data_IF_217547025610
#
_entry.id   IF_217547025610
#
_cell.length_a   1.000
_cell.length_b   1.000
_cell.length_c   1.000
_cell.angle_alpha   90.00
_cell.angle_beta   90.00
_cell.angle_gamma   90.00
#
_symmetry.space_group_name_H-M   'P 1'
#
loop_
_entity.id
_entity.type
_entity.pdbx_description
1 polymer ?
#
# COMPACT_ATOMS: atom_id res chain seq x y z
N UNK A 1 2.82 -2.32 2.37
CA UNK A 1 2.95 -1.20 3.76
C UNK A 1 1.62 -0.64 3.59
N UNK A 2 0.94 -0.15 2.57
CA UNK A 2 -0.33 0.78 2.24
C UNK A 2 -1.41 -0.03 2.59
N UNK A 3 -1.60 -1.42 2.56
CA UNK A 3 -2.78 -1.84 2.73
C UNK A 3 -3.17 -2.59 4.27
N UNK A 4 -1.78 -2.12 5.22
CA UNK A 4 -2.23 -2.20 6.69
C UNK A 4 -2.43 -1.39 7.12
N UNK A 5 -1.99 0.20 6.32
CA UNK A 5 -2.30 1.18 6.99
C UNK A 5 -4.05 1.61 6.45
N UNK A 6 -4.77 0.99 5.35
CA UNK A 6 -6.08 1.18 5.07
C UNK A 6 -6.78 0.44 6.05
N UNK A 7 -6.07 -0.89 6.63
CA UNK A 7 -6.95 -1.77 7.32
C UNK A 7 -7.07 -1.53 8.54
N UNK A 8 -5.74 -0.77 9.21
CA UNK A 8 -6.01 -0.32 10.57
C UNK A 8 -7.20 0.82 10.65
N UNK A 9 -7.40 1.60 9.61
CA UNK A 9 -8.16 2.74 9.41
C UNK A 9 -9.59 2.31 9.62
N UNK A 10 -9.94 1.21 8.82
CA UNK A 10 -11.50 0.42 8.33
C UNK A 10 -11.49 -0.22 10.01
N UNK A 11 -10.24 -0.90 10.79
CA UNK A 11 -10.76 -1.58 12.09
C UNK A 11 -11.04 -0.62 12.88
N UNK A 12 -10.58 0.78 13.10
CA UNK A 12 -10.62 1.64 13.80
C UNK A 12 -12.12 2.34 13.67
N UNK A 13 -12.69 2.29 12.25
CA UNK A 13 -14.45 3.23 11.74
C UNK A 13 -14.80 2.15 12.73
N UNK A 14 -14.62 0.75 12.62
CA UNK A 14 -15.66 -0.22 12.88
C UNK A 14 -15.83 -0.32 14.08
N UNK A 15 -14.61 -0.16 15.27
CA UNK A 15 -14.81 -0.22 16.53
C UNK A 15 -15.52 1.10 17.41
N UNK A 16 -15.15 1.93 16.26
CA UNK A 16 -16.27 3.87 16.72
C UNK A 16 -17.40 3.64 16.23
N UNK A 17 -17.97 2.20 15.85
CA UNK A 17 -19.44 1.75 15.26
C UNK A 17 -19.92 2.88 13.89
N UNK A 18 -19.06 3.29 13.68
CA UNK A 18 -19.14 4.04 11.98
C UNK A 18 -19.28 3.26 11.09
N UNK A 19 -19.78 2.44 11.31
CA UNK A 19 -20.00 1.46 9.63
C UNK A 19 -20.25 1.81 8.66
N UNK A 20 -20.86 2.84 8.23
CA UNK A 20 -20.99 3.24 6.86
C UNK A 20 -19.97 3.51 6.49
N UNK A 21 -18.96 4.38 6.79
CA UNK A 21 -17.43 4.80 6.60
C UNK A 21 -16.93 3.85 6.39
N UNK A 22 -16.65 2.91 7.49
CA UNK A 22 -15.97 1.45 6.63
C UNK A 22 -16.67 0.79 6.01
N UNK A 23 -17.54 0.61 5.31
CA UNK A 23 -18.13 0.26 4.59
C UNK A 23 -17.68 0.83 2.10
N UNK A 24 -18.00 2.49 3.12
CA UNK A 24 -17.64 3.42 1.65
C UNK A 24 -16.11 3.42 1.70
N UNK A 25 -15.37 3.33 2.69
CA UNK A 25 -14.03 2.80 2.54
C UNK A 25 -13.31 1.53 1.93
N UNK A 26 -13.92 0.60 2.69
CA UNK A 26 -13.59 -0.78 1.48
C UNK A 26 -14.17 -0.84 -0.42
N UNK A 27 -15.43 -0.11 -0.46
CA UNK A 27 -15.81 0.41 -1.81
C UNK A 27 -14.55 0.55 -2.68
N UNK A 28 -14.33 2.26 -2.18
CA UNK A 28 -13.03 3.25 -2.76
C UNK A 28 -12.02 2.13 -3.20
N UNK A 29 -11.54 1.24 -1.83
CA UNK A 29 -10.15 -0.09 -2.32
C UNK A 29 -11.01 -0.59 -3.20
N UNK A 30 -11.73 -2.11 -3.60
CA UNK A 30 -12.03 -1.95 -4.22
C UNK A 30 -12.07 -1.62 -5.74
N UNK A 31 -12.79 -0.58 -6.06
CA UNK A 31 -12.48 0.50 -7.32
C UNK A 31 -11.23 0.46 -7.55
N UNK A 32 -10.00 0.99 -6.05
CA UNK A 32 -9.06 0.87 -7.12
C UNK A 32 -8.05 -0.27 -7.16
N UNK A 33 -8.45 -1.27 -6.30
CA UNK A 33 -7.62 -2.67 -6.95
C UNK A 33 -8.21 -3.13 -8.26
N UNK A 34 -9.52 -2.77 -8.73
CA UNK A 34 -9.91 -2.87 -9.97
C UNK A 34 -8.88 -2.14 -11.14
N UNK A 35 -8.65 -1.00 -10.87
CA UNK A 35 -7.79 -0.26 -11.87
C UNK A 35 -6.28 -0.42 -11.88
N UNK A 36 -5.86 -1.20 -10.54
CA UNK A 36 -4.79 -1.75 -10.75
C UNK A 36 -4.21 -2.76 -11.40
N UNK A 37 -5.31 -3.58 -11.01
CA UNK A 37 -5.55 -4.90 -11.70
C UNK A 37 -5.40 -4.81 -13.17
N UNK A 38 -6.34 -3.65 -13.44
CA UNK A 38 -6.61 -3.67 -15.17
C UNK A 38 -4.70 -3.09 -15.85
N UNK A 39 -4.39 -2.52 -14.82
CA UNK A 39 -3.12 -2.44 -15.52
C UNK A 39 -2.21 -2.97 -15.58
N UNK A 40 -2.11 -4.35 -14.55
CA UNK A 40 -0.90 -5.12 -14.56
C UNK A 40 -1.51 -5.80 -15.52
N UNK A 41 -2.85 -6.18 -15.81
CA UNK A 41 -3.41 -6.76 -16.89
C UNK A 41 -2.52 -6.53 -18.44
N UNK A 42 -2.57 -5.36 -18.62
CA UNK A 42 -2.28 -4.67 -19.42
C UNK A 42 -1.25 -4.60 -19.76
N UNK A 43 -0.22 -4.66 -18.65
CA UNK A 43 1.37 -5.07 -18.48
C UNK A 43 1.62 -6.48 -19.28
N UNK A 44 1.32 -7.09 -18.30
CA UNK A 44 1.63 -9.57 -18.64
C UNK A 44 0.63 -9.11 -20.30
N UNK A 45 -0.22 -8.66 -20.51
CA UNK A 45 -1.47 -8.90 -21.82
C UNK A 45 -1.21 -8.36 -23.23
N UNK A 46 -0.82 -7.00 -22.95
CA UNK A 46 -0.64 -5.98 -24.09
C UNK A 46 0.30 -6.52 -25.06
N UNK A 47 0.47 -5.86 -26.17
CA UNK A 47 1.26 -5.96 -27.20
C UNK A 47 2.45 -5.68 -26.54
N UNK A 48 4.14 -6.36 -26.46
CA UNK A 48 4.82 -5.87 -26.24
C UNK A 48 5.24 -4.84 -27.49
N UNK A 49 6.19 -3.89 -26.87
CA UNK A 49 7.15 -3.21 -27.53
C UNK A 49 8.19 -3.42 -28.63
N UNK A 50 8.09 -3.41 -29.80
CA UNK A 50 9.43 -4.29 -30.53
C UNK A 50 11.55 -4.14 -30.24
N UNK A 51 11.41 -3.08 -29.13
CA UNK A 51 12.58 -3.12 -28.25
C UNK A 51 12.35 -3.51 -26.91
N UNK A 52 13.40 -4.01 -26.45
CA UNK A 52 13.07 -4.66 -25.25
C UNK A 52 13.58 -3.67 -24.56
N UNK A 53 12.85 -3.07 -23.37
CA UNK A 53 12.65 -2.05 -22.69
C UNK A 53 13.89 -2.25 -21.07
N UNK A 54 13.69 -3.88 -21.02
CA UNK A 54 14.78 -4.49 -19.78
C UNK A 54 15.88 -4.70 -20.10
N UNK A 55 16.61 -4.27 -19.72
CA UNK A 55 18.19 -4.52 -19.73
C UNK A 55 17.85 -5.77 -18.21
N UNK A 56 18.26 -6.67 -18.24
CA UNK A 56 18.05 -7.59 -16.95
C UNK A 56 19.26 -7.54 -16.30
N UNK A 57 20.40 -6.91 -16.79
CA UNK A 57 21.82 -7.33 -16.28
C UNK A 57 21.87 -5.54 -15.24
N UNK A 58 21.19 -4.20 -15.49
CA UNK A 58 20.79 -3.29 -15.16
C UNK A 58 20.98 -3.92 -13.16
N UNK A 59 22.25 -2.98 -12.63
CA UNK A 59 22.47 -3.00 -11.50
C UNK A 59 21.43 -2.21 -10.65
N UNK A 60 21.58 -1.25 -11.21
CA UNK A 60 19.97 -0.06 -11.02
C UNK A 60 18.75 -0.88 -10.42
N UNK A 61 18.45 -1.64 -11.56
CA UNK A 61 16.90 -2.27 -11.45
C UNK A 61 17.16 -2.82 -10.11
N UNK A 62 17.61 -3.52 -10.75
CA UNK A 62 18.00 -4.95 -9.38
C UNK A 62 18.17 -4.29 -7.97
N UNK A 63 19.13 -2.90 -8.08
CA UNK A 63 18.97 -2.54 -6.49
C UNK A 63 17.38 -1.97 -5.83
N UNK A 64 17.06 -1.53 -6.97
CA UNK A 64 15.47 -0.95 -6.76
C UNK A 64 14.53 -1.81 -6.37
N UNK A 65 14.77 -3.41 -6.87
CA UNK A 65 13.67 -4.26 -6.83
C UNK A 65 13.84 -4.72 -5.66
N UNK A 66 15.54 -5.15 -4.84
CA UNK A 66 15.55 -5.49 -3.90
C UNK A 66 15.55 -4.74 -2.60
N UNK A 67 15.44 -3.20 -2.99
CA UNK A 67 14.94 -2.09 -1.65
C UNK A 67 13.98 -2.01 -1.16
N UNK A 68 12.83 -2.52 -2.96
CA UNK A 68 11.60 -2.23 -2.65
C UNK A 68 11.36 -3.33 -1.96
N UNK A 69 11.67 -4.37 -2.28
CA UNK A 69 11.75 -5.60 -0.84
C UNK A 69 11.46 -5.75 0.30
N UNK A 70 12.54 -5.22 0.64
CA UNK A 70 13.61 -4.85 1.87
C UNK A 70 12.73 -3.89 2.87
N UNK A 71 12.41 -3.00 2.51
CA UNK A 71 11.24 -1.96 2.93
C UNK A 71 9.93 -2.68 2.97
N UNK A 72 9.18 -3.14 1.80
CA UNK A 72 8.24 -3.81 2.32
C UNK A 72 8.15 -4.69 3.36
N UNK A 73 8.90 -5.52 3.42
CA UNK A 73 9.00 -6.42 4.86
C UNK A 73 9.44 -5.82 5.82
N UNK A 74 10.19 -4.88 6.46
CA UNK A 74 10.76 -4.39 6.89
C UNK A 74 9.66 -2.93 7.93
N UNK A 75 8.80 -2.60 6.71
CA UNK A 75 7.72 -1.40 6.93
C UNK A 75 6.57 -2.43 7.23
N UNK A 76 6.34 -3.74 7.11
CA UNK A 76 5.35 -4.75 7.67
C UNK A 76 5.74 -5.07 9.37
N UNK A 77 6.44 -5.48 9.35
CA UNK A 77 7.27 -6.21 10.74
C UNK A 77 7.19 -4.96 12.06
N UNK A 78 8.19 -3.97 11.55
CA UNK A 78 8.20 -2.59 12.17
C UNK A 78 7.41 -1.76 12.55
N UNK A 79 6.29 -1.79 11.52
CA UNK A 79 5.54 -0.14 11.46
C UNK A 79 6.42 1.40 11.48
N UNK A 80 7.56 0.81 11.47
CA UNK A 80 8.62 2.28 11.25
C UNK A 80 8.30 2.90 13.04
N UNK A 81 8.03 2.43 13.99
CA UNK A 81 7.13 2.78 15.59
C UNK A 81 6.20 3.99 15.25
N UNK A 82 5.63 4.36 13.77
CA UNK A 82 4.91 5.24 14.06
C UNK A 82 3.23 5.17 14.36
N UNK A 83 2.73 3.82 14.94
CA UNK A 83 1.78 3.65 16.32
C UNK A 83 2.12 4.47 17.45
N UNK A 84 3.20 4.86 18.04
CA UNK A 84 3.46 5.25 19.20
C UNK A 84 3.73 6.69 18.92
N UNK A 85 4.04 7.19 17.80
CA UNK A 85 4.03 8.66 17.04
C UNK A 85 2.55 9.07 17.64
N UNK A 86 2.14 8.11 16.29
CA UNK A 86 0.55 8.69 16.24
C UNK A 86 -0.27 8.57 17.15
N UNK A 87 -0.40 7.65 18.53
CA UNK A 87 -0.55 7.34 19.85
C UNK A 87 -0.76 9.24 20.51
N UNK A 88 0.68 9.31 20.69
CA UNK A 88 1.31 10.76 21.25
C UNK A 88 0.80 11.83 20.84
N UNK A 89 0.69 12.25 19.35
CA UNK A 89 0.07 13.24 18.68
C UNK A 89 -1.48 13.26 18.91
N UNK A 90 -2.46 12.16 18.63
CA UNK A 90 -3.84 11.91 19.14
C UNK A 90 -4.22 12.51 21.28
N UNK A 91 -3.16 11.98 21.54
CA UNK A 91 -3.36 12.38 23.17
C UNK A 91 -2.85 13.94 23.37
N UNK A 92 -2.34 14.50 22.58
CA UNK A 92 -2.28 15.90 22.17
C UNK A 92 -3.53 16.62 22.23
N UNK A 93 -3.93 16.09 21.51
CA UNK A 93 -5.38 16.73 21.40
C UNK A 93 -6.90 16.63 22.17
N UNK A 94 -6.65 16.04 23.26
CA UNK A 94 -7.43 16.00 24.15
C UNK A 94 -7.15 16.91 25.58
N UNK A 95 -6.07 17.62 25.31
CA UNK A 95 -5.23 18.42 26.20
C UNK A 95 -4.94 19.89 26.19
#
# INVERSE_FOLDING_TARGET
MVFFAKFEVLRAAINAELVYLAVLGVLASVIGAFYYLRIVYFIYFGEMPETPLDDAKSPILRTIWTASAAIMIFGIVSLLGVEQMAKAAAFSLLN
#
